data_IF_371286403628
#
_entry.id   IF_371286403628
#
_cell.length_a   1.000
_cell.length_b   1.000
_cell.length_c   1.000
_cell.angle_alpha   90.00
_cell.angle_beta   90.00
_cell.angle_gamma   90.00
#
_symmetry.space_group_name_H-M   'P 1'
#
loop_
_entity.id
_entity.type
_entity.pdbx_description
1 polymer ?
#
# COMPACT_ATOMS: atom_id res chain seq x y z
N UNK A 1 14.03 -3.38 5.20
CA UNK A 1 12.96 -3.86 5.17
C UNK A 1 11.78 -3.20 4.68
N UNK A 2 10.68 -3.73 4.23
CA UNK A 2 9.49 -2.59 4.07
C UNK A 2 8.05 -3.91 3.60
N UNK A 3 6.87 -3.74 4.24
CA UNK A 3 6.01 -4.59 4.12
C UNK A 3 4.75 -3.38 3.88
N UNK A 4 4.15 -4.11 2.88
CA UNK A 4 3.00 -2.50 2.70
C UNK A 4 1.37 -3.82 2.09
N UNK A 5 0.55 -3.54 2.89
CA UNK A 5 -0.51 -4.45 2.20
C UNK A 5 -1.73 -3.48 2.21
N UNK A 6 -2.63 -4.31 1.23
CA UNK A 6 -4.28 -2.84 1.04
C UNK A 6 -5.11 -4.44 1.01
N UNK A 7 -6.46 -4.29 1.80
CA UNK A 7 -7.56 -4.91 1.60
C UNK A 7 -8.71 -4.19 1.21
N UNK A 8 -9.69 -4.60 0.21
CA UNK A 8 -11.08 -4.22 -0.18
C UNK A 8 -12.23 -5.22 -0.18
N UNK A 9 -13.02 -4.68 1.21
CA UNK A 9 -14.39 -5.70 1.55
C UNK A 9 -15.86 -4.95 0.68
N UNK A 10 -16.10 -6.18 -0.08
CA UNK A 10 -17.57 -5.59 -0.66
C UNK A 10 -19.11 -6.48 0.27
N UNK A 11 -18.43 -6.49 1.82
CA UNK A 11 -19.20 -7.92 2.04
C UNK A 11 -20.48 -7.60 2.01
N UNK A 12 -21.70 -8.63 2.22
CA UNK A 12 -22.91 -9.09 2.60
C UNK A 12 -23.46 -7.51 4.03
N UNK A 13 -24.21 -6.97 4.03
CA UNK A 13 -24.83 -6.29 5.02
C UNK A 13 -24.56 -6.84 6.41
N UNK A 14 -24.11 -6.88 7.76
CA UNK A 14 -24.32 -7.27 8.62
C UNK A 14 -23.27 -7.91 9.51
N UNK A 15 -21.67 -7.72 9.36
CA UNK A 15 -20.92 -8.02 10.25
C UNK A 15 -20.16 -7.26 11.06
N UNK A 16 -18.86 -7.86 11.84
CA UNK A 16 -17.78 -7.20 11.91
C UNK A 16 -17.29 -6.41 11.73
N UNK A 17 -16.65 -5.34 12.11
CA UNK A 17 -16.14 -4.11 11.26
C UNK A 17 -15.11 -4.39 10.28
N UNK A 18 -14.04 -5.97 10.71
CA UNK A 18 -12.94 -6.39 9.52
C UNK A 18 -13.96 -7.03 8.32
N UNK A 19 -14.87 -7.32 8.27
CA UNK A 19 -16.05 -7.89 7.75
C UNK A 19 -17.38 -7.07 7.29
N UNK A 20 -17.03 -5.54 7.41
CA UNK A 20 -18.02 -4.06 6.60
C UNK A 20 -17.60 -4.59 5.13
N UNK A 21 -18.10 -3.39 4.59
CA UNK A 21 -17.98 -3.24 2.74
C UNK A 21 -17.01 -1.69 3.23
N UNK A 22 -15.83 -2.04 2.35
CA UNK A 22 -14.95 -0.90 3.32
C UNK A 22 -13.53 -1.23 2.65
N UNK A 23 -12.24 -0.95 3.09
CA UNK A 23 -11.15 -1.11 3.24
C UNK A 23 -10.67 -0.69 4.20
N UNK A 24 -9.06 -1.19 4.27
CA UNK A 24 -8.12 -1.41 5.05
C UNK A 24 -6.58 -1.61 4.35
N UNK A 25 -5.47 -0.56 5.07
CA UNK A 25 -4.19 -0.59 4.64
C UNK A 25 -3.55 -0.82 6.21
N UNK A 26 -1.85 -2.21 6.03
CA UNK A 26 -1.78 -1.84 6.79
C UNK A 26 0.06 -1.89 6.69
N UNK A 27 0.83 -1.45 7.52
CA UNK A 27 2.47 -1.13 7.08
C UNK A 27 3.29 -1.39 7.88
N UNK A 28 4.59 -2.06 8.24
CA UNK A 28 5.47 -2.22 9.18
C UNK A 28 6.12 -0.92 8.80
N UNK A 29 6.48 -0.38 9.95
CA UNK A 29 7.24 1.30 10.04
C UNK A 29 8.61 1.35 10.53
N UNK A 30 9.33 0.32 10.08
CA UNK A 30 10.45 0.30 10.38
C UNK A 30 11.49 0.30 8.59
N UNK A 31 12.31 1.67 8.92
CA UNK A 31 13.46 1.96 7.96
C UNK A 31 14.87 1.45 8.06
N UNK A 32 15.05 0.72 6.80
CA UNK A 32 16.52 0.70 7.18
C UNK A 32 17.21 1.40 6.24
N UNK A 33 17.90 2.24 6.67
CA UNK A 33 19.24 2.97 6.20
C UNK A 33 20.55 2.11 5.79
N UNK A 34 20.76 2.05 4.57
CA UNK A 34 21.67 1.61 4.18
C UNK A 34 23.37 2.05 4.50
N UNK A 35 24.11 1.83 4.96
CA UNK A 35 25.38 2.59 5.37
C UNK A 35 26.39 1.93 5.24
N UNK A 36 27.63 2.53 4.39
CA UNK A 36 29.06 1.85 4.25
C UNK A 36 29.12 1.06 5.36
N UNK A 37 29.56 1.26 6.98
CA UNK A 37 30.11 0.42 7.57
C UNK A 37 28.82 -0.44 7.99
N UNK A 38 27.67 -0.07 8.38
CA UNK A 38 26.48 -0.66 9.11
C UNK A 38 24.83 0.11 8.68
N UNK A 39 23.87 -1.07 8.14
CA UNK A 39 22.92 -0.27 8.32
C UNK A 39 22.22 0.33 9.99
N UNK A 40 21.34 1.26 9.88
CA UNK A 40 20.66 1.87 10.53
C UNK A 40 19.46 1.97 10.28
N UNK A 41 18.31 1.66 11.53
CA UNK A 41 16.96 1.53 11.73
C UNK A 41 16.57 2.19 12.24
N UNK A 42 15.30 2.77 11.82
CA UNK A 42 14.62 4.14 12.06
C UNK A 42 12.86 3.08 12.53
N UNK A 43 12.07 2.43 13.95
CA UNK A 43 11.57 1.77 13.53
C UNK A 43 10.23 2.67 13.97
N UNK A 44 10.34 4.09 13.45
CA UNK A 44 8.95 4.68 13.51
C UNK A 44 8.88 5.90 12.21
N UNK A 45 9.43 5.41 11.06
CA UNK A 45 9.05 5.86 10.07
C UNK A 45 7.54 5.39 9.14
N UNK A 46 7.35 6.52 8.72
CA UNK A 46 6.20 6.86 8.42
C UNK A 46 5.77 6.25 7.19
N UNK A 47 5.08 4.83 6.69
CA UNK A 47 5.15 4.76 5.52
C UNK A 47 3.78 4.47 5.28
N UNK A 48 2.44 5.05 5.58
CA UNK A 48 1.48 4.79 5.71
C UNK A 48 0.47 6.40 5.83
N UNK A 49 0.00 6.85 5.18
CA UNK A 49 -0.42 8.34 4.77
C UNK A 49 -1.66 7.94 4.68
N UNK A 50 -2.69 9.67 5.30
CA UNK A 50 -4.35 9.57 4.10
C UNK A 50 -3.73 10.67 2.78
N UNK A 51 -4.47 10.00 1.78
CA UNK A 51 -4.07 10.78 0.58
C UNK A 51 -5.37 11.67 0.67
N UNK A 52 -6.57 11.24 0.56
CA UNK A 52 -7.64 12.27 0.85
C UNK A 52 -8.68 11.87 2.11
N UNK A 53 -9.70 12.30 1.76
CA UNK A 53 -10.71 12.00 3.16
C UNK A 53 -11.26 10.22 3.45
N UNK A 54 -11.11 10.14 2.04
CA UNK A 54 -11.78 8.80 2.26
C UNK A 54 -10.81 7.25 1.48
N UNK A 55 -9.25 7.76 1.43
CA UNK A 55 -8.47 7.40 1.14
C UNK A 55 -6.88 7.29 1.80
N UNK A 56 -5.89 6.17 1.58
CA UNK A 56 -5.08 5.92 2.35
C UNK A 56 -3.57 5.54 1.45
N UNK A 57 -2.57 5.47 1.16
CA UNK A 57 -1.51 5.03 0.79
C UNK A 57 -0.72 3.97 1.66
N UNK A 58 0.22 3.31 1.72
CA UNK A 58 1.08 3.07 2.41
C UNK A 58 1.91 2.10 1.43
N UNK A 59 3.46 1.94 1.24
CA UNK A 59 4.60 2.15 0.96
C UNK A 59 5.42 1.10 0.88
N UNK A 60 5.97 -0.05 -0.09
CA UNK A 60 7.12 -1.20 0.18
C UNK A 60 7.99 -0.59 -0.80
N UNK A 61 9.49 -0.88 -0.57
CA UNK A 61 10.80 -0.60 -1.22
C UNK A 61 11.09 0.59 -0.69
N UNK A 62 12.06 1.39 -1.59
CA UNK A 62 12.21 2.76 -1.58
C UNK A 62 11.59 4.00 -0.78
N UNK A 63 12.23 4.30 0.32
CA UNK A 63 11.19 5.49 0.83
C UNK A 63 11.46 7.12 0.19
N UNK A 64 12.09 7.21 -0.58
CA UNK A 64 12.82 8.30 -1.24
C UNK A 64 11.63 8.62 -2.34
N UNK A 65 11.36 7.95 -3.07
CA UNK A 65 10.21 8.00 -4.55
C UNK A 65 8.86 7.87 -3.86
N UNK A 66 8.88 7.31 -2.69
CA UNK A 66 7.51 6.87 -1.65
C UNK A 66 6.80 8.73 -1.54
N UNK A 67 7.71 9.29 -0.55
CA UNK A 67 7.38 10.29 0.07
C UNK A 67 7.45 11.59 -1.18
N UNK A 68 8.28 11.87 -1.61
CA UNK A 68 8.21 12.59 -2.91
C UNK A 68 6.97 12.15 -3.63
N UNK A 69 6.54 11.39 -3.94
CA UNK A 69 5.12 10.97 -4.65
C UNK A 69 3.86 11.68 -3.76
N UNK A 70 4.34 11.72 -2.74
CA UNK A 70 3.06 11.69 -1.50
C UNK A 70 3.57 12.68 -1.28
N UNK A 71 3.95 13.70 -1.19
CA UNK A 71 4.42 15.24 -0.67
C UNK A 71 4.18 15.78 -1.89
N UNK A 72 4.14 15.16 -3.47
CA UNK A 72 4.04 16.39 -4.37
C UNK A 72 2.64 16.09 -4.76
N UNK A 73 2.00 14.98 -4.52
CA UNK A 73 0.43 14.75 -4.87
C UNK A 73 -0.31 15.57 -3.89
N UNK A 74 -0.01 15.18 -2.35
CA UNK A 74 -1.59 15.85 -1.30
C UNK A 74 -1.83 17.20 -1.15
N UNK A 75 -0.89 18.20 -1.80
CA UNK A 75 -1.31 19.58 -1.63
C UNK A 75 -2.12 19.34 -3.18
N UNK A 76 -2.34 18.90 -3.87
CA UNK A 76 -3.00 19.16 -5.10
C UNK A 76 -4.73 17.65 -4.57
N UNK A 77 -4.70 16.92 -4.40
CA UNK A 77 -5.67 16.17 -3.80
C UNK A 77 -6.46 17.10 -2.69
N UNK A 78 -5.89 17.97 -1.47
CA UNK A 78 -6.20 18.31 -0.71
C UNK A 78 -6.64 19.84 -1.14
N UNK A 79 -6.42 20.56 -2.24
CA UNK A 79 -6.87 21.46 -2.84
C UNK A 79 -8.11 21.37 -3.61
N UNK A 80 -8.51 20.16 -4.38
CA UNK A 80 -9.37 19.85 -5.30
C UNK A 80 -10.47 19.44 -3.97
N UNK A 81 -10.09 19.38 -3.34
CA UNK A 81 -11.10 18.07 -2.47
C UNK A 81 -12.08 19.89 -1.32
N UNK A 82 -11.10 20.57 -0.91
CA UNK A 82 -11.17 21.92 -0.60
C UNK A 82 -12.71 22.33 -1.90
N UNK A 83 -11.85 22.28 -2.62
CA UNK A 83 -12.55 23.70 -4.17
C UNK A 83 -14.23 22.35 -4.46
N UNK A 84 -13.96 21.02 -4.42
CA UNK A 84 -15.02 20.28 -4.55
C UNK A 84 -16.17 20.40 -3.16
N UNK A 85 -15.56 20.05 -2.04
CA UNK A 85 -16.39 20.72 -0.94
C UNK A 85 -16.97 21.73 -1.20
N UNK A 86 -16.81 23.48 -1.69
CA UNK A 86 -17.33 24.31 -2.02
C UNK A 86 -18.48 24.67 -2.40
N UNK A 87 -18.25 23.77 -3.78
CA UNK A 87 -19.32 23.53 -4.53
C UNK A 87 -19.92 22.44 -4.29
N UNK A 88 -20.01 21.79 -3.18
CA UNK A 88 -21.41 20.67 -2.97
C UNK A 88 -21.21 19.72 -3.59
N UNK A 89 -20.08 18.78 -4.56
CA UNK A 89 -19.71 17.91 -4.92
C UNK A 89 -19.07 17.27 -4.06
N UNK A 90 -19.28 15.99 -5.02
CA UNK A 90 -18.57 14.21 -3.69
C UNK A 90 -17.11 14.65 -4.34
N UNK A 91 -16.25 13.80 -2.82
CA UNK A 91 -15.01 13.99 -2.63
C UNK A 91 -14.11 13.09 -4.18
N UNK A 92 -12.94 13.47 -4.47
CA UNK A 92 -12.29 12.43 -5.09
C UNK A 92 -12.44 11.39 -5.09
N UNK A 93 -12.55 10.43 -6.37
CA UNK A 93 -12.43 8.88 -6.46
C UNK A 93 -11.04 8.55 -5.87
N UNK A 94 -10.61 7.01 -5.51
CA UNK A 94 -9.73 6.59 -5.24
C UNK A 94 -8.34 6.71 -6.66
N UNK A 95 -9.51 6.37 -7.51
CA UNK A 95 -8.30 6.30 -9.18
C UNK A 95 -8.24 7.72 -9.28
N UNK A 96 -8.65 8.74 -9.23
CA UNK A 96 -8.14 10.08 -9.35
C UNK A 96 -7.06 10.84 -8.36
N UNK A 97 -7.38 10.09 -6.87
CA UNK A 97 -5.89 10.59 -6.34
C UNK A 97 -5.22 9.69 -6.38
N UNK A 98 -5.20 7.94 -6.42
CA UNK A 98 -3.73 7.19 -6.95
C UNK A 98 -3.14 7.75 -8.39
N UNK A 99 -4.08 8.38 -9.40
CA UNK A 99 -3.52 8.97 -10.75
C UNK A 99 -2.56 10.36 -10.24
N UNK A 100 -2.67 11.07 -9.07
CA UNK A 100 -2.08 12.44 -8.77
C UNK A 100 -0.86 11.79 -8.36
N UNK A 101 -1.02 10.75 -7.32
CA UNK A 101 0.29 10.07 -6.70
C UNK A 101 1.11 9.30 -7.85
N UNK A 102 0.47 8.68 -9.17
CA UNK A 102 1.36 8.05 -10.31
C UNK A 102 2.21 9.11 -10.84
N UNK A 103 1.42 10.12 -10.84
CA UNK A 103 1.92 11.36 -11.53
C UNK A 103 3.14 12.08 -10.92
N UNK A 104 3.18 12.09 -9.47
CA UNK A 104 4.38 12.61 -8.95
C UNK A 104 5.47 11.39 -8.84
N UNK A 105 5.07 10.47 -8.86
CA UNK A 105 5.89 8.83 -8.81
C UNK A 105 6.91 9.07 -9.93
N UNK A 106 6.42 9.17 -11.05
CA UNK A 106 7.10 9.11 -12.50
C UNK A 106 7.91 10.27 -12.70
N UNK A 107 7.05 11.82 -12.24
CA UNK A 107 8.10 12.94 -12.25
C UNK A 107 9.21 12.59 -11.19
N UNK A 108 8.92 12.47 -10.11
CA UNK A 108 10.11 12.70 -9.27
C UNK A 108 11.13 11.08 -9.59
N UNK A 109 11.08 9.80 -10.16
CA UNK A 109 11.82 9.01 -10.30
C UNK A 109 12.59 9.06 -11.71
N UNK A 110 11.85 9.98 -12.76
CA UNK A 110 13.09 10.34 -13.23
C UNK A 110 14.42 11.86 -13.21
N UNK A 111 13.69 11.77 -12.21
CA UNK A 111 15.04 13.70 -11.42
C UNK A 111 15.35 12.45 -10.73
N UNK A 112 14.99 11.36 -9.85
CA UNK A 112 16.02 10.82 -8.92
C UNK A 112 16.98 10.11 -9.86
N UNK A 113 16.64 9.28 -10.67
CA UNK A 113 17.34 8.45 -11.74
C UNK A 113 18.50 9.14 -12.30
N UNK A 114 18.38 10.75 -12.68
CA UNK A 114 20.00 11.47 -12.89
C UNK A 114 19.99 12.00 -12.08
N UNK A 115 19.70 12.02 -10.51
CA UNK A 115 20.66 12.51 -9.32
C UNK A 115 21.52 11.32 -8.47
N UNK A 116 20.81 10.17 -8.70
CA UNK A 116 21.06 8.85 -8.02
C UNK A 116 21.64 8.04 -8.74
N UNK A 117 22.50 7.37 -9.53
CA UNK A 117 22.66 6.19 -10.15
C UNK A 117 22.94 4.77 -9.50
N UNK A 118 22.23 4.28 -8.26
CA UNK A 118 22.26 3.50 -7.98
C UNK A 118 20.78 2.67 -8.03
N UNK A 119 20.13 1.89 -9.20
CA UNK A 119 19.07 1.30 -8.93
C UNK A 119 18.18 0.59 -8.02
N UNK A 120 18.82 0.36 -7.11
CA UNK A 120 18.24 -0.03 -5.52
C UNK A 120 17.86 0.49 -4.67
N UNK A 121 17.61 1.60 -5.48
CA UNK A 121 16.57 3.14 -4.45
C UNK A 121 16.17 3.17 -5.60
N UNK A 122 15.77 2.58 -6.71
CA UNK A 122 14.62 2.81 -7.77
C UNK A 122 13.77 1.99 -7.58
N UNK A 123 13.40 1.57 -6.60
CA UNK A 123 11.71 0.68 -6.43
C UNK A 123 10.68 1.33 -5.36
N UNK A 124 9.93 0.81 -5.60
CA UNK A 124 8.79 1.25 -4.89
C UNK A 124 7.30 0.77 -5.12
N UNK A 125 6.66 -0.34 -4.58
CA UNK A 125 5.21 -0.08 -4.71
C UNK A 125 4.59 0.62 -3.98
N UNK A 126 3.16 1.19 -4.20
CA UNK A 126 2.45 1.91 -3.67
C UNK A 126 1.59 1.61 -3.41
N UNK A 127 0.40 1.09 -2.32
CA UNK A 127 -0.63 0.73 -2.44
C UNK A 127 -1.65 1.58 -1.56
N UNK A 128 -2.83 2.36 -2.43
CA UNK A 128 -3.58 3.29 -2.95
C UNK A 128 -5.48 2.54 -2.21
N UNK A 129 -5.61 2.51 -1.17
CA UNK A 129 -6.98 1.76 -0.96
C UNK A 129 -7.71 2.80 -0.24
N UNK A 130 -9.00 2.64 -0.96
CA UNK A 130 -10.06 3.94 -0.34
C UNK A 130 -11.49 3.46 -1.64
N UNK A 131 -12.29 4.19 -1.41
CA UNK A 131 -13.69 4.60 -2.35
C UNK A 131 -13.11 4.78 -4.17
N UNK A 132 -14.15 4.31 -4.62
CA UNK A 132 -14.07 4.82 -6.12
C UNK A 132 -15.29 5.43 -6.30
N UNK A 133 -15.75 6.29 -7.36
CA UNK A 133 -16.60 7.43 -7.81
C UNK A 133 -18.29 7.19 -7.65
N UNK A 134 -18.25 5.68 -7.70
CA UNK A 134 -19.45 4.84 -7.46
C UNK A 134 -19.69 4.50 -5.91
N UNK A 135 -18.20 4.75 -5.19
CA UNK A 135 -18.75 4.62 -3.75
C UNK A 135 -18.04 2.74 -3.26
N UNK A 136 -17.86 2.07 -4.90
CA UNK A 136 -17.31 1.05 -4.42
C UNK A 136 -16.12 0.91 -3.56
N UNK A 137 -15.57 0.04 -2.70
CA UNK A 137 -13.80 0.03 -2.34
C UNK A 137 -12.74 -0.66 -2.88
N UNK A 138 -12.15 -0.24 -3.10
CA UNK A 138 -11.08 -0.66 -3.88
C UNK A 138 -9.72 -0.51 -3.08
N UNK A 139 -8.39 -1.02 -4.24
CA UNK A 139 -7.05 -0.89 -4.09
C UNK A 139 -6.95 -0.61 -5.90
N UNK A 140 -6.32 0.23 -5.79
CA UNK A 140 -4.92 0.47 -6.95
C UNK A 140 -3.33 0.67 -6.30
N UNK A 141 -2.64 -0.43 -6.73
CA UNK A 141 -1.34 -0.79 -6.68
C UNK A 141 -0.45 0.00 -8.07
N UNK A 142 0.66 0.97 -7.71
CA UNK A 142 1.38 1.22 -8.68
C UNK A 142 2.64 0.58 -7.73
N UNK A 143 3.41 0.03 -9.07
CA UNK A 143 4.59 -0.95 -9.00
C UNK A 143 5.95 0.49 -9.98
N UNK A 144 6.60 0.65 -9.00
CA UNK A 144 7.72 1.70 -9.96
C UNK A 144 9.33 0.80 -9.89
N UNK A 145 10.06 0.46 -10.63
CA UNK A 145 11.00 -0.64 -10.44
C UNK A 145 11.80 0.00 -11.58
N UNK A 146 13.27 0.30 -11.48
CA UNK A 146 14.36 0.29 -12.35
C UNK A 146 15.61 -1.10 -12.33
N UNK A 147 15.80 -2.08 -12.83
CA UNK A 147 16.60 -3.08 -12.95
C UNK A 147 17.70 -2.87 -14.01
N UNK A 148 18.91 -3.09 -13.26
CA UNK A 148 20.40 -3.35 -13.99
C UNK A 148 20.56 -4.53 -14.65
N UNK A 149 20.43 -4.44 -15.91
CA UNK A 149 20.97 -5.96 -16.73
C UNK A 149 22.27 -5.81 -17.48
N UNK A 150 23.40 -5.84 -16.80
CA UNK A 150 24.95 -5.14 -17.54
C UNK A 150 24.94 -3.75 -17.79
N UNK A 151 25.20 -3.50 -19.19
CA UNK A 151 25.23 -2.21 -19.12
C UNK A 151 23.46 -1.28 -19.69
N UNK A 152 22.10 -2.58 -19.37
CA UNK A 152 21.17 -1.74 -19.82
C UNK A 152 20.04 -1.50 -18.70
N UNK A 153 19.87 -0.72 -18.82
CA UNK A 153 19.20 -0.43 -17.25
C UNK A 153 16.76 -0.83 -17.90
N UNK A 154 16.51 -1.50 -17.69
CA UNK A 154 15.07 -1.81 -17.54
C UNK A 154 14.09 -0.80 -16.72
N UNK A 155 13.07 -0.53 -17.14
CA UNK A 155 12.53 0.48 -16.59
C UNK A 155 10.91 -0.40 -16.49
N UNK A 156 10.80 -0.52 -15.64
CA UNK A 156 9.20 -1.71 -15.31
C UNK A 156 8.28 -0.41 -14.35
N UNK A 157 7.14 -0.31 -15.39
CA UNK A 157 5.86 -0.04 -14.27
C UNK A 157 4.92 -0.42 -14.43
N UNK A 158 4.11 -0.40 -13.44
CA UNK A 158 2.96 -1.50 -13.60
C UNK A 158 1.73 -0.38 -12.58
N UNK A 159 0.42 -0.47 -13.25
CA UNK A 159 -1.26 -0.49 -12.36
C UNK A 159 -1.84 -1.93 -12.43
N UNK A 160 -2.01 -2.17 -11.20
CA UNK A 160 -3.09 -2.65 -10.62
C UNK A 160 -4.01 -2.09 -9.82
N UNK A 161 -5.54 -2.55 -10.68
CA UNK A 161 -6.67 -2.09 -10.09
C UNK A 161 -7.42 -3.30 -9.45
N UNK A 162 -7.98 -3.39 -8.47
CA UNK A 162 -8.49 -4.12 -8.03
C UNK A 162 -10.12 -3.68 -7.38
N UNK A 163 -11.33 -4.17 -7.67
CA UNK A 163 -12.72 -3.68 -7.66
C UNK A 163 -13.25 -4.87 -7.00
N UNK A 164 -13.19 -5.23 -5.56
CA UNK A 164 -14.50 -6.80 -4.85
C UNK A 164 -15.94 -6.41 -5.51
N UNK A 165 -16.26 -7.50 -5.87
CA UNK A 165 -17.86 -7.71 -6.22
C UNK A 165 -18.48 -7.81 -4.90
N UNK A 166 -19.78 -7.80 -5.12
CA UNK A 166 -21.15 -8.15 -4.16
C UNK A 166 -20.10 -9.52 -3.59
N UNK A 167 -20.07 -9.58 -2.07
CA UNK A 167 -20.15 -10.71 -1.10
C UNK A 167 -18.17 -10.89 -1.32
N UNK A 168 -17.24 -10.20 -2.30
CA UNK A 168 -16.13 -10.56 -2.67
C UNK A 168 -15.53 -9.86 -1.56
N UNK A 169 -13.80 -9.93 -1.70
CA UNK A 169 -13.20 -9.73 -1.00
C UNK A 169 -11.49 -9.54 -1.48
N UNK A 170 -10.94 -8.48 -1.65
CA UNK A 170 -9.35 -8.17 -2.55
C UNK A 170 -8.30 -8.04 -1.44
N UNK A 171 -7.29 -8.11 -1.65
CA UNK A 171 -6.04 -8.28 -1.28
C UNK A 171 -4.98 -7.89 -2.45
N UNK A 172 -4.05 -6.95 -1.80
CA UNK A 172 -2.82 -7.11 -1.85
C UNK A 172 -1.31 -6.95 -1.06
N UNK A 173 -0.80 -7.71 -1.69
CA UNK A 173 1.34 -7.83 -0.27
C UNK A 173 2.27 -6.87 -1.64
N UNK A 174 2.75 -6.44 -0.46
CA UNK A 174 4.45 -5.89 -1.11
C UNK A 174 4.83 -5.65 -0.07
N UNK A 175 6.39 -6.15 -0.44
CA UNK A 175 7.88 -6.24 0.25
C UNK A 175 8.72 -7.24 0.23
N UNK A 176 9.21 -7.35 0.97
CA UNK A 176 10.41 -8.24 1.27
C UNK A 176 9.95 -9.51 1.06
N UNK A 177 10.62 -10.48 -0.17
CA UNK A 177 9.95 -11.31 -1.10
C UNK A 177 9.98 -12.31 0.17
N UNK A 178 10.48 -12.54 1.23
CA UNK A 178 10.20 -13.73 2.33
C UNK A 178 9.32 -13.97 3.00
N UNK A 179 9.06 -12.42 3.66
CA UNK A 179 7.67 -12.53 4.09
C UNK A 179 6.24 -12.22 3.32
N UNK A 180 6.28 -11.92 1.91
CA UNK A 180 4.95 -11.92 1.07
C UNK A 180 4.28 -13.35 1.39
N UNK A 181 4.79 -14.38 0.49
CA UNK A 181 4.09 -15.80 0.78
C UNK A 181 3.47 -15.74 2.26
N UNK A 182 4.02 -15.74 3.46
CA UNK A 182 3.84 -15.72 4.73
C UNK A 182 2.18 -15.03 5.06
N UNK A 183 2.39 -13.33 4.23
CA UNK A 183 1.41 -12.77 4.45
C UNK A 183 0.46 -13.57 3.68
N UNK A 184 0.41 -13.32 2.72
CA UNK A 184 -0.70 -14.17 1.47
C UNK A 184 -1.31 -15.47 1.86
N UNK A 185 -0.65 -16.87 2.59
CA UNK A 185 -0.85 -17.32 3.28
C UNK A 185 -1.92 -17.24 4.31
N UNK A 186 -1.59 -15.78 5.53
CA UNK A 186 -2.01 -15.51 6.34
C UNK A 186 -3.45 -15.10 6.18
N UNK A 187 -3.56 -14.48 5.21
CA UNK A 187 -4.58 -14.09 4.49
C UNK A 187 -5.69 -14.96 4.43
N UNK A 188 -5.14 -15.82 3.44
CA UNK A 188 -5.98 -17.11 2.75
C UNK A 188 -6.53 -17.67 3.67
N UNK A 189 -5.72 -18.36 4.91
CA UNK A 189 -6.16 -19.28 6.31
C UNK A 189 -7.10 -18.43 6.62
N UNK A 190 -7.29 -17.23 6.83
CA UNK A 190 -7.87 -16.74 7.52
C UNK A 190 -9.16 -16.19 6.79
N UNK A 191 -9.53 -16.42 5.83
CA UNK A 191 -10.85 -15.65 5.14
C UNK A 191 -12.10 -16.46 6.07
N UNK A 192 -12.94 -15.98 5.15
CA UNK A 192 -14.40 -16.62 5.99
C UNK A 192 -14.85 -18.24 5.67
N UNK A 193 -15.40 -18.83 6.67
CA UNK A 193 -16.48 -18.63 7.58
C UNK A 193 -15.43 -18.97 8.67
N UNK A 194 -13.90 -19.60 8.80
CA UNK A 194 -13.84 -19.81 9.96
C UNK A 194 -12.21 -18.60 10.63
N UNK A 195 -11.96 -17.52 9.81
CA UNK A 195 -11.21 -16.69 10.37
C UNK A 195 -11.10 -15.32 10.63
N UNK A 196 -10.71 -14.33 11.31
CA UNK A 196 -10.79 -13.13 11.16
C UNK A 196 -9.29 -12.46 10.16
N UNK A 197 -9.44 -12.43 9.10
CA UNK A 197 -8.21 -11.77 8.37
C UNK A 197 -7.77 -10.66 8.82
N UNK A 198 -8.71 -9.66 9.16
CA UNK A 198 -7.62 -8.38 9.81
C UNK A 198 -7.31 -8.95 11.33
N UNK A 199 -7.32 -9.61 11.90
CA UNK A 199 -6.81 -9.81 13.28
C UNK A 199 -5.67 -10.52 13.18
N UNK A 200 -5.61 -11.76 12.56
CA UNK A 200 -4.72 -13.06 12.15
C UNK A 200 -3.97 -11.99 10.83
N UNK A 201 -4.07 -11.32 10.31
CA UNK A 201 -2.91 -10.46 9.58
C UNK A 201 -2.24 -9.48 10.43
N UNK A 202 -2.78 -8.59 10.90
CA UNK A 202 -2.24 -8.09 11.97
C UNK A 202 -1.50 -8.81 13.11
N UNK A 203 -1.53 -9.72 13.52
CA UNK A 203 -1.01 -10.46 14.44
C UNK A 203 0.39 -11.13 13.47
N UNK A 204 0.18 -11.84 12.37
CA UNK A 204 1.16 -12.51 11.33
C UNK A 204 2.47 -11.25 11.55
N UNK A 205 1.57 -9.99 11.03
CA UNK A 205 2.63 -8.90 10.86
C UNK A 205 3.39 -8.69 11.81
N UNK A 206 2.32 -8.52 13.05
CA UNK A 206 3.48 -8.61 14.37
C UNK A 206 4.71 -8.99 14.73
N UNK A 207 4.29 -10.56 14.05
CA UNK A 207 4.83 -11.35 14.42
C UNK A 207 6.61 -11.87 13.09
N UNK A 208 6.36 -10.86 12.43
CA UNK A 208 7.32 -10.71 11.61
C UNK A 208 8.24 -9.72 12.41
N UNK A 209 7.59 -8.44 12.44
CA UNK A 209 8.10 -7.25 13.00
C UNK A 209 9.16 -8.10 14.30
N UNK A 210 8.72 -8.94 14.93
CA UNK A 210 9.64 -9.19 16.44
C UNK A 210 10.19 -10.09 16.07
N UNK A 211 10.49 -11.15 15.13
CA UNK A 211 11.09 -11.52 14.32
C UNK A 211 12.24 -11.42 13.96
N UNK A 212 12.43 -10.26 13.65
CA UNK A 212 13.47 -9.09 12.91
C UNK A 212 14.19 -8.22 13.83
N UNK A 213 14.35 -8.55 14.73
CA UNK A 213 15.47 -7.76 16.32
C UNK A 213 13.79 -6.81 16.50
N UNK A 214 14.48 -6.40 18.04
CA UNK A 214 13.28 -6.11 18.71
C UNK A 214 12.91 -4.46 18.62
N UNK A 215 11.76 -3.79 17.93
CA UNK A 215 12.20 -2.41 17.82
C UNK A 215 11.04 -1.94 19.14
N UNK A 216 10.26 -2.78 19.69
CA UNK A 216 9.68 -2.77 20.83
C UNK A 216 9.47 -1.14 22.33
N UNK A 217 11.13 -0.67 21.95
CA UNK A 217 11.43 0.11 22.74
C UNK A 217 11.07 1.61 22.77
N UNK A 218 10.45 2.26 21.71
CA UNK A 218 9.93 3.08 20.92
C UNK A 218 8.21 3.05 20.89
N UNK A 219 7.78 3.98 21.76
CA UNK A 219 6.41 4.10 21.78
C UNK A 219 6.12 4.63 20.30
N UNK A 220 4.99 4.47 19.04
CA UNK A 220 4.75 4.64 18.11
C UNK A 220 5.98 3.89 16.97
N UNK A 221 6.35 3.53 17.73
CA UNK A 221 7.38 2.52 16.36
C UNK A 221 7.09 0.67 15.96
N UNK A 222 6.68 0.71 14.70
CA UNK A 222 6.59 -0.65 14.34
C UNK A 222 5.33 -1.28 13.52
N UNK A 223 4.36 -1.12 13.88
CA UNK A 223 2.85 -1.53 13.02
C UNK A 223 1.90 0.17 12.78
N UNK A 224 1.73 0.16 11.41
CA UNK A 224 0.47 1.28 10.91
C UNK A 224 -0.34 0.59 10.31
N UNK A 225 -2.19 0.64 11.04
CA UNK A 225 -2.75 0.52 10.52
C UNK A 225 -4.14 1.23 10.32
N UNK A 226 -4.52 1.40 9.16
CA UNK A 226 -5.85 2.25 8.90
C UNK A 226 -6.95 1.79 8.01
N UNK A 227 -8.09 2.30 8.72
CA UNK A 227 -9.18 1.92 7.93
C UNK A 227 -10.38 2.37 7.35
N UNK A 228 -11.61 2.68 6.66
CA UNK A 228 -12.79 3.21 6.25
C UNK A 228 -13.61 2.23 5.80
N UNK A 229 -14.95 2.14 6.92
CA UNK A 229 -15.86 1.76 6.00
C UNK A 229 -16.96 2.55 5.22
N UNK A 230 -17.84 1.82 4.90
CA UNK A 230 -18.83 2.62 4.21
C UNK A 230 -19.62 3.24 4.91
N UNK A 231 -20.22 4.21 4.49
CA UNK A 231 -20.70 5.68 5.13
C UNK A 231 -20.07 6.01 6.08
N UNK A 232 -18.70 5.80 6.61
CA UNK A 232 -17.47 6.64 6.96
C UNK A 232 -17.00 7.46 6.24
N UNK A 233 -17.29 8.83 6.41
CA UNK A 233 -16.51 10.23 6.25
C UNK A 233 -15.14 9.95 6.05
N UNK A 234 -14.23 9.41 6.75
CA UNK A 234 -12.74 10.25 7.01
C UNK A 234 -12.20 8.29 7.36
N UNK A 235 -11.09 8.55 6.84
CA UNK A 235 -10.36 7.42 6.59
C UNK A 235 -9.75 7.26 8.46
N UNK A 236 -10.06 6.16 9.17
CA UNK A 236 -9.43 6.33 10.25
C UNK A 236 -8.02 5.80 10.59
N UNK A 237 -7.15 6.61 11.70
CA UNK A 237 -5.66 6.04 12.06
C UNK A 237 -6.34 5.30 13.38
N UNK A 238 -6.77 4.26 14.17
CA UNK A 238 -6.57 3.69 15.20
C UNK A 238 -5.15 3.82 16.07
N UNK A 239 -5.19 4.06 17.35
CA UNK A 239 -4.25 3.63 18.19
C UNK A 239 -4.51 1.98 18.22
N UNK A 240 -3.84 1.25 18.42
CA UNK A 240 -4.28 -0.38 18.17
C UNK A 240 -2.99 -0.97 19.56
N UNK A 241 -3.26 -1.97 19.96
CA UNK A 241 -3.07 -2.78 21.05
C UNK A 241 -2.46 -3.60 20.56
N UNK A 242 -1.49 -4.29 20.19
CA UNK A 242 -1.46 -6.46 19.98
C UNK A 242 -0.34 -6.98 21.38
N UNK A 243 -1.19 -7.87 21.66
CA UNK A 243 -0.27 -8.49 22.87
C UNK A 243 0.31 -7.15 24.41
N UNK A 244 -0.23 -6.38 24.77
CA UNK A 244 -0.01 -4.96 25.32
C UNK A 244 0.41 -4.01 25.26
N UNK A 245 1.41 -4.09 23.79
CA UNK A 245 2.11 -3.24 23.56
C UNK A 245 0.88 -2.08 21.95
N UNK A 246 1.33 -1.10 22.56
CA UNK A 246 0.32 -0.05 21.86
C UNK A 246 1.15 0.65 20.40
N UNK A 247 0.61 0.46 19.67
CA UNK A 247 1.27 1.36 18.38
C UNK A 247 0.07 2.89 17.96
N UNK A 248 0.57 3.45 17.72
CA UNK A 248 0.15 4.79 17.03
C UNK A 248 1.11 5.05 16.09
N UNK A 249 0.40 5.51 15.17
CA UNK A 249 0.92 6.37 13.92
C UNK A 249 1.07 7.90 14.36
N UNK A 250 0.84 8.42 15.17
CA UNK A 250 1.46 9.65 15.66
C UNK A 250 2.92 9.62 16.50
N UNK A 251 3.60 10.75 15.44
CA UNK A 251 5.02 10.65 16.27
C UNK A 251 5.54 11.06 16.78
N UNK A 252 4.93 11.55 18.12
CA UNK A 252 4.86 11.76 19.61
C UNK A 252 3.52 11.60 20.35
N UNK A 253 3.77 10.80 21.36
CA UNK A 253 2.99 11.19 22.66
C UNK A 253 3.23 12.30 23.79
N UNK A 254 2.52 13.28 24.00
CA UNK A 254 3.38 14.53 25.22
C UNK A 254 2.87 13.20 26.38
N UNK A 255 3.68 13.20 27.02
CA UNK A 255 3.98 12.34 28.45
C UNK A 255 2.66 12.60 29.91
N UNK A 256 2.10 13.99 29.38
CA UNK A 256 1.15 13.91 30.52
C UNK A 256 -0.42 14.07 29.58
N UNK A 257 -1.26 13.03 29.40
CA UNK A 257 -2.21 12.78 28.92
C UNK A 257 -2.98 11.89 29.39
N UNK A 258 -3.63 12.85 30.79
CA UNK A 258 -4.71 12.08 31.85
C UNK A 258 -5.86 11.66 30.75
N UNK A 259 -6.59 10.59 31.57
CA UNK A 259 -8.25 10.30 31.63
C UNK A 259 -8.77 10.57 30.87
N UNK A 260 -9.13 10.32 29.64
CA UNK A 260 -9.96 10.46 28.40
C UNK A 260 -10.11 10.40 26.71
N UNK A 261 -8.58 9.67 26.54
CA UNK A 261 -8.03 9.51 25.40
C UNK A 261 -8.35 8.54 24.90
N UNK A 262 -8.65 8.32 23.18
CA UNK A 262 -9.20 7.21 23.03
C UNK A 262 -8.38 5.66 23.30
N UNK A 263 -9.27 4.44 24.10
CA UNK A 263 -8.71 3.29 24.20
C UNK A 263 -8.01 2.77 23.29
N UNK A 264 -6.81 2.28 23.29
CA UNK A 264 -6.53 1.45 22.01
C UNK A 264 -7.48 0.76 21.60
N UNK A 265 -7.85 0.05 20.41
CA UNK A 265 -8.40 -1.04 19.88
C UNK A 265 -7.25 -2.24 19.96
N UNK A 266 -7.67 -2.96 20.76
CA UNK A 266 -7.26 -4.61 21.38
C UNK A 266 -8.04 -5.36 20.02
N UNK A 267 -6.28 -5.91 19.33
CA UNK A 267 -6.23 -6.73 18.60
C UNK A 267 -5.97 -8.16 19.07
N UNK A 268 -6.96 -9.03 18.19
CA UNK A 268 -6.84 -10.16 19.32
C UNK A 268 -5.79 -10.98 18.71
N UNK A 269 -4.96 -11.17 19.37
CA UNK A 269 -3.03 -11.81 19.00
C UNK A 269 -3.68 -12.99 19.04
N UNK A 270 -3.14 -13.54 17.73
CA UNK A 270 -3.21 -15.19 17.73
C UNK A 270 -1.50 -15.67 17.56
N UNK A 271 -0.93 -16.14 18.90
CA UNK A 271 0.69 -15.99 18.81
C UNK A 271 0.71 -17.74 17.49
N UNK A 272 -0.13 -18.47 17.15
CA UNK A 272 0.64 -19.92 16.72
C UNK A 272 0.46 -19.47 15.31
N UNK A 273 -0.71 -19.09 14.75
CA UNK A 273 -0.59 -18.37 13.21
C UNK A 273 0.37 -18.58 12.41
N UNK A 274 1.70 -17.60 13.07
CA UNK A 274 2.69 -16.92 12.49
C UNK A 274 3.75 -17.93 12.17
N UNK A 275 4.12 -19.17 13.04
CA UNK A 275 4.63 -20.51 13.78
C UNK A 275 4.48 -21.45 12.81
N UNK A 276 2.76 -21.68 12.71
CA UNK A 276 2.14 -22.77 11.69
C UNK A 276 2.53 -22.31 9.59
N UNK A 277 2.24 -21.37 9.43
CA UNK A 277 3.03 -20.29 8.12
C UNK A 277 4.29 -20.38 8.23
N UNK A 278 4.96 -20.25 8.95
CA UNK A 278 6.50 -20.31 8.82
C UNK A 278 7.19 -21.72 8.44
N UNK A 279 6.82 -22.59 9.78
CA UNK A 279 7.11 -24.11 9.14
C UNK A 279 6.69 -24.49 7.71
N UNK A 280 5.16 -24.20 7.36
CA UNK A 280 4.90 -24.48 6.06
C UNK A 280 5.66 -23.95 5.22
N UNK A 281 6.01 -22.32 5.16
CA UNK A 281 7.20 -21.74 4.10
C UNK A 281 8.21 -22.96 4.21
N UNK A 282 8.92 -23.14 5.12
CA UNK A 282 9.98 -23.39 5.30
C UNK A 282 10.40 -24.78 4.72
N UNK A 283 9.43 -25.82 5.13
CA UNK A 283 9.20 -27.04 4.52
C UNK A 283 8.71 -27.30 2.89
N UNK A 284 8.84 -25.76 2.17
CA UNK A 284 8.32 -25.75 0.80
C UNK A 284 6.61 -26.40 0.82
N UNK A 285 6.09 -25.79 1.62
CA UNK A 285 4.19 -26.28 1.05
C UNK A 285 3.40 -25.47 0.88
N UNK A 286 4.01 -24.00 1.00
CA UNK A 286 3.57 -22.70 0.57
C UNK A 286 4.67 -22.72 -1.21
N UNK A 287 3.38 -22.56 -1.83
CA UNK A 287 3.99 -22.52 -3.15
C UNK A 287 4.75 -20.69 -3.50
N UNK A 288 5.51 -20.66 -4.28
CA UNK A 288 5.93 -19.63 -4.33
C UNK A 288 5.07 -18.96 -5.53
N UNK A 289 4.31 -18.48 -5.05
CA UNK A 289 2.81 -17.55 -6.02
C UNK A 289 2.42 -17.77 -7.09
N UNK A 290 1.04 -17.95 -7.25
CA UNK A 290 0.19 -17.69 -8.49
C UNK A 290 -1.23 -17.20 -7.85
N UNK A 291 -1.58 -16.10 -8.47
CA UNK A 291 -2.88 -15.56 -7.19
C UNK A 291 -4.32 -16.74 -7.55
N UNK A 292 -4.88 -16.74 -6.40
CA UNK A 292 -5.56 -17.54 -6.40
C UNK A 292 -6.61 -17.67 -7.67
N UNK A 293 -6.96 -18.80 -8.19
CA UNK A 293 -7.46 -19.05 -9.78
C UNK A 293 -8.89 -18.49 -10.02
N UNK A 294 -9.15 -18.47 -8.48
CA UNK A 294 -11.24 -17.98 -8.76
C UNK A 294 -11.61 -16.83 -8.39
N UNK A 295 -10.53 -15.98 -8.05
CA UNK A 295 -10.99 -14.15 -8.53
C UNK A 295 -11.15 -13.96 -9.83
N UNK A 296 -12.38 -13.77 -10.27
CA UNK A 296 -12.54 -13.48 -11.26
C UNK A 296 -12.73 -11.84 -11.06
N UNK A 297 -11.55 -11.04 -11.04
CA UNK A 297 -11.03 -10.23 -10.81
C UNK A 297 -11.44 -9.01 -12.30
N UNK A 298 -11.87 -7.87 -12.56
CA UNK A 298 -11.66 -6.94 -13.85
C UNK A 298 -10.10 -6.49 -12.75
N UNK A 299 -9.53 -7.13 -13.30
CA UNK A 299 -7.71 -6.33 -13.38
C UNK A 299 -7.43 -5.74 -14.70
N UNK A 300 -7.29 -3.95 -14.86
CA UNK A 300 -6.98 -3.54 -15.83
C UNK A 300 -5.82 -3.63 -15.45
N UNK A 301 -4.90 -4.53 -16.14
CA UNK A 301 -3.43 -4.34 -15.91
C UNK A 301 -2.61 -3.74 -17.07
N UNK A 302 -2.41 -2.26 -16.77
CA UNK A 302 -1.66 -1.84 -17.72
C UNK A 302 -0.39 -2.25 -17.66
N UNK A 303 0.82 -3.02 -18.83
CA UNK A 303 2.00 -2.47 -18.71
C UNK A 303 2.86 -1.87 -19.86
N UNK A 304 3.71 -0.60 -19.59
CA UNK A 304 4.26 -0.18 -20.67
C UNK A 304 6.02 0.16 -19.97
N UNK A 305 6.59 -1.14 -21.13
CA UNK A 305 8.06 -1.12 -20.97
C UNK A 305 8.71 -0.53 -22.20
N UNK A 306 9.36 0.60 -21.07
CA UNK A 306 10.01 1.70 -22.84
C UNK A 306 11.44 1.02 -22.29
N UNK A 307 12.08 0.20 -23.49
CA UNK A 307 13.70 -0.48 -23.26
C UNK A 307 14.57 1.09 -24.12
N UNK A 308 15.23 1.66 -23.26
CA UNK A 308 16.22 2.62 -23.25
C UNK A 308 17.25 2.08 -24.27
N UNK A 309 16.94 1.54 -25.40
CA UNK A 309 18.43 0.95 -26.40
C UNK A 309 18.44 2.29 -27.40
N UNK A 310 19.55 3.29 -27.26
CA UNK A 310 19.82 4.38 -28.10
C UNK A 310 19.85 3.94 -29.50
N UNK A 311 19.42 3.99 -30.31
CA UNK A 311 19.38 4.06 -31.35
C UNK A 311 18.32 5.00 -32.18
N UNK A 312 18.63 5.88 -32.99
CA UNK A 312 18.36 6.66 -33.49
C UNK A 312 17.18 6.01 -34.61
N UNK A 313 15.91 6.96 -34.09
CA UNK A 313 14.88 6.39 -34.71
C UNK A 313 14.31 7.28 -35.28
N UNK A 314 13.92 7.77 -37.10
CA UNK A 314 13.16 8.82 -37.78
C UNK A 314 12.02 8.39 -36.87
N UNK A 315 11.87 10.15 -37.48
CA UNK A 315 10.51 10.77 -37.04
C UNK A 315 9.51 9.71 -37.91
N UNK A 316 8.43 9.13 -37.66
CA UNK A 316 7.27 7.83 -38.26
C UNK A 316 7.24 6.71 -37.41
N UNK A 317 8.31 6.54 -36.63
CA UNK A 317 8.13 4.58 -36.22
C UNK A 317 6.84 4.30 -35.58
N UNK A 318 6.05 3.69 -35.32
CA UNK A 318 4.86 3.67 -34.97
C UNK A 318 5.11 2.63 -33.50
N UNK A 319 6.20 2.65 -32.90
CA UNK A 319 6.64 2.52 -31.84
C UNK A 319 6.95 3.45 -30.67
N UNK A 320 6.92 4.47 -31.72
CA UNK A 320 7.03 5.95 -30.90
C UNK A 320 5.75 6.46 -30.43
N UNK A 321 5.48 6.00 -29.63
CA UNK A 321 4.22 6.79 -28.90
C UNK A 321 4.72 7.94 -28.39
N UNK A 322 4.13 9.05 -29.43
CA UNK A 322 4.20 10.38 -28.93
C UNK A 322 3.69 10.82 -27.89
N UNK A 323 4.06 11.30 -26.69
CA UNK A 323 3.90 11.97 -25.43
C UNK A 323 3.09 13.14 -25.91
N UNK A 324 1.86 13.00 -26.67
CA UNK A 324 1.04 14.19 -27.12
C UNK A 324 -0.27 13.94 -26.98
N UNK A 325 -0.83 15.03 -26.23
CA UNK A 325 -1.74 15.26 -25.75
C UNK A 325 -2.95 14.25 -25.22
N UNK A 326 -2.92 13.02 -24.72
CA UNK A 326 -3.88 12.28 -24.35
C UNK A 326 -3.54 12.18 -22.93
N UNK A 327 -3.75 13.21 -21.72
CA UNK A 327 -3.65 12.70 -20.42
C UNK A 327 -5.18 13.28 -20.00
N UNK A 328 -5.85 13.59 -21.15
CA UNK A 328 -7.23 14.30 -20.52
C UNK A 328 -8.30 12.82 -21.17
N UNK A 329 -8.14 12.50 -21.54
CA UNK A 329 -8.83 11.22 -21.82
C UNK A 329 -9.10 9.79 -20.59
N UNK A 330 -8.15 9.53 -19.71
CA UNK A 330 -8.16 8.61 -19.43
C UNK A 330 -8.86 8.88 -17.79
N UNK A 331 -9.63 10.10 -17.39
CA UNK A 331 -10.67 10.55 -16.16
C UNK A 331 -12.07 10.21 -16.76
N UNK A 332 -12.11 10.12 -18.03
CA UNK A 332 -13.61 10.08 -18.09
C UNK A 332 -13.57 8.74 -18.63
N UNK A 333 -12.67 7.50 -19.17
CA UNK A 333 -13.37 6.30 -19.47
C UNK A 333 -13.35 5.15 -18.47
N UNK A 334 -12.99 5.63 -17.48
CA UNK A 334 -13.43 4.55 -15.98
C UNK A 334 -14.44 5.28 -15.11
N UNK A 335 -15.50 6.35 -15.56
CA UNK A 335 -16.18 7.20 -15.13
C UNK A 335 -17.68 6.78 -16.09
N UNK A 336 -17.83 5.98 -16.76
CA UNK A 336 -19.19 6.01 -17.52
C UNK A 336 -20.19 4.38 -17.05
#
# INVERSE_FOLDING_TARGET
MTLALGFASRAAIGGDPATKTGTYVMADSRLTIEGPARDRYLDNYLKAVSLGTRSAAVAAGSVTPFVLAIEGARPFIAWNAADRANRGMSPLSLWAEASFVRFHLELMFDEFRTTFADARVNEVTIICAGFFSDGTPGLVRLDRRESQNGNSCESHRAIDVWRPRPGQRVYTVAGTPAYVSILEEAIRRSEPPTGNAFYDVASTLWDIIKHQGDPTRTVGGGLALGYINHGQPLFQWPIIEVDGHVFSRALQYPMNLGTGWPRPMKIHYNPMIFAEIERAHEDGKIASSSPPPDLRFEVTRSWDIRSTTVGELAVGDPRLIVIGQEDQWLLDALDA
#
